data_IF_632877403038
#
_entry.id   IF_632877403038
#
_cell.length_a   1.000
_cell.length_b   1.000
_cell.length_c   1.000
_cell.angle_alpha   90.00
_cell.angle_beta   90.00
_cell.angle_gamma   90.00
#
_symmetry.space_group_name_H-M   'P 1'
#
loop_
_entity.id
_entity.type
_entity.pdbx_description
1 polymer ?
#
# COMPACT_ATOMS: atom_id res chain seq x y z
N UNK A 1 -18.68 -1.15 9.37
CA UNK A 1 -17.85 -1.34 10.65
C UNK A 1 -16.06 -1.10 9.68
N UNK A 2 -15.59 -0.36 10.12
CA UNK A 2 -13.79 -0.06 10.04
C UNK A 2 -13.19 -1.26 9.99
N UNK A 3 -12.40 -1.55 8.78
CA UNK A 3 -11.93 -2.75 7.91
C UNK A 3 -10.31 -2.46 9.03
N UNK A 4 -9.66 -1.88 9.55
CA UNK A 4 -8.49 -1.91 10.13
C UNK A 4 -8.66 -1.17 11.28
N UNK A 5 -8.22 -1.65 12.13
CA UNK A 5 -8.12 -0.62 13.57
C UNK A 5 -6.57 0.31 13.75
N UNK A 6 -6.81 1.68 14.68
CA UNK A 6 -5.96 2.36 14.80
C UNK A 6 -4.02 1.99 14.72
N UNK A 7 -4.18 0.82 15.72
CA UNK A 7 -2.81 0.17 15.36
C UNK A 7 -2.29 -0.65 13.85
N UNK A 8 -3.57 -0.96 13.44
CA UNK A 8 -3.07 -1.61 12.46
C UNK A 8 -2.62 -0.68 11.33
N UNK A 9 -3.39 1.16 10.94
CA UNK A 9 -3.10 1.78 10.38
C UNK A 9 -2.09 2.31 10.38
N UNK A 10 -1.43 2.08 11.89
CA UNK A 10 -0.17 2.79 12.19
C UNK A 10 0.93 2.00 11.42
N UNK A 11 1.03 0.57 11.78
CA UNK A 11 1.61 -0.36 11.15
C UNK A 11 2.00 -0.24 9.79
N UNK A 12 0.70 -0.04 8.68
CA UNK A 12 0.75 0.44 7.49
C UNK A 12 1.14 1.36 7.15
N UNK A 13 1.17 2.95 7.54
CA UNK A 13 1.91 3.85 7.58
C UNK A 13 3.22 3.40 7.48
N UNK A 14 4.08 3.13 8.38
CA UNK A 14 5.29 2.65 8.79
C UNK A 14 5.98 1.81 7.48
N UNK A 15 4.85 0.90 6.64
CA UNK A 15 4.81 -0.15 5.59
C UNK A 15 4.93 1.03 4.43
N UNK A 16 4.20 1.42 4.09
CA UNK A 16 3.82 2.16 3.18
C UNK A 16 4.96 3.31 2.57
N UNK A 17 5.89 3.76 4.08
CA UNK A 17 7.10 4.58 3.89
C UNK A 17 8.45 3.99 3.61
N UNK A 18 8.57 2.57 3.61
CA UNK A 18 9.46 1.85 3.13
C UNK A 18 9.43 1.69 1.88
N UNK A 19 7.75 1.60 1.22
CA UNK A 19 7.56 0.49 -0.16
C UNK A 19 7.69 2.05 -1.24
N UNK A 20 7.05 3.42 -0.54
CA UNK A 20 6.75 4.61 -1.21
C UNK A 20 7.06 5.69 -0.48
N UNK A 21 8.57 5.62 -0.51
CA UNK A 21 9.51 6.93 0.48
C UNK A 21 8.60 8.43 0.44
N UNK A 22 8.06 8.38 -0.66
CA UNK A 22 6.91 9.97 -0.83
C UNK A 22 5.90 10.08 -0.15
N UNK A 23 5.32 8.58 0.52
CA UNK A 23 4.26 8.61 1.53
C UNK A 23 4.53 9.38 3.06
N UNK A 24 5.56 9.33 3.38
CA UNK A 24 6.20 10.18 4.62
C UNK A 24 6.14 11.70 4.21
N UNK A 25 5.91 12.35 3.17
CA UNK A 25 5.93 14.09 2.60
C UNK A 25 4.63 13.81 2.80
N UNK A 26 3.34 13.22 2.72
CA UNK A 26 1.85 13.62 2.64
C UNK A 26 1.06 14.79 3.40
N UNK A 27 0.42 15.47 2.87
CA UNK A 27 0.20 16.57 3.69
C UNK A 27 -1.40 15.53 4.71
N UNK A 28 -1.73 16.11 5.21
CA UNK A 28 -3.06 15.53 6.00
C UNK A 28 -4.32 15.02 5.70
N UNK A 29 -4.79 16.09 4.28
CA UNK A 29 -5.14 15.31 2.96
C UNK A 29 -5.19 14.52 2.56
N UNK A 30 -3.87 14.28 2.19
CA UNK A 30 -3.24 13.50 1.30
C UNK A 30 -2.77 11.83 1.95
N UNK A 31 -2.96 12.30 3.37
CA UNK A 31 -3.05 11.09 3.95
C UNK A 31 -4.38 10.33 4.57
N UNK A 32 -5.20 11.63 4.77
CA UNK A 32 -6.56 10.93 4.56
C UNK A 32 -7.28 10.25 3.77
N UNK A 33 -6.71 10.73 2.54
CA UNK A 33 -7.37 10.11 0.55
C UNK A 33 -6.24 9.11 0.80
N UNK A 34 -5.68 8.49 1.14
CA UNK A 34 -4.61 7.26 0.85
C UNK A 34 -5.51 6.30 1.93
N UNK A 35 -5.55 6.87 3.20
CA UNK A 35 -6.76 6.35 4.09
C UNK A 35 -8.19 5.25 3.77
N UNK A 36 -8.68 6.89 2.88
CA UNK A 36 -9.77 6.53 2.44
C UNK A 36 -9.49 5.20 1.02
N UNK A 37 -8.84 5.82 0.13
CA UNK A 37 -9.04 4.90 -1.06
C UNK A 37 -8.54 3.04 -0.51
N UNK A 38 -7.50 2.85 0.37
CA UNK A 38 -7.37 1.66 0.59
C UNK A 38 -8.62 1.40 1.95
N UNK A 39 -9.37 2.06 2.82
CA UNK A 39 -10.25 1.44 3.39
C UNK A 39 -11.76 1.33 2.66
N UNK A 40 -11.87 1.76 1.23
CA UNK A 40 -13.05 1.51 0.67
C UNK A 40 -12.76 0.02 -0.51
N UNK A 41 -11.38 0.43 -1.02
CA UNK A 41 -10.82 -1.04 -1.52
C UNK A 41 -11.17 -2.20 -0.63
N UNK A 42 -10.69 -2.23 0.93
CA UNK A 42 -11.15 -3.44 1.51
C UNK A 42 -12.75 -3.46 1.76
N UNK A 43 -13.39 -2.66 1.98
CA UNK A 43 -14.44 -2.73 2.09
C UNK A 43 -15.69 -3.53 1.11
N UNK A 44 -15.09 -3.62 -0.23
CA UNK A 44 -15.37 -4.04 -1.38
C UNK A 44 -15.37 -5.67 -1.45
N UNK A 45 -13.80 -5.85 -0.04
CA UNK A 45 -14.14 -7.37 -0.15
C UNK A 45 -14.24 -7.43 1.09
N UNK A 46 -14.12 -9.66 1.23
CA UNK A 46 -14.93 -9.89 2.36
C UNK A 46 -14.25 -9.94 3.25
N UNK A 47 -14.70 -9.51 4.83
CA UNK A 47 -14.42 -9.18 6.05
C UNK A 47 -12.72 -10.03 6.69
N UNK A 48 -12.93 -11.17 5.98
CA UNK A 48 -12.23 -11.93 6.34
C UNK A 48 -10.92 -11.70 5.36
N UNK A 49 -11.10 -10.46 4.52
CA UNK A 49 -9.01 -10.24 3.48
C UNK A 49 -8.65 -8.95 4.74
N UNK A 50 -9.82 -7.94 5.48
CA UNK A 50 -9.20 -6.84 6.43
C UNK A 50 -8.40 -8.15 7.43
N UNK A 51 -9.44 -9.34 8.07
CA UNK A 51 -8.75 -9.67 9.09
C UNK A 51 -7.34 -10.13 8.65
N UNK A 52 -6.96 -10.68 7.97
CA UNK A 52 -6.55 -11.59 7.11
C UNK A 52 -4.80 -10.50 7.07
N UNK A 53 -5.21 -8.87 6.77
CA UNK A 53 -4.09 -8.02 6.05
C UNK A 53 -3.70 -7.61 7.43
N UNK A 54 -4.55 -7.44 8.70
CA UNK A 54 -4.29 -6.88 9.93
C UNK A 54 -3.28 -7.82 10.49
N UNK A 55 -3.45 -9.12 10.57
CA UNK A 55 -3.03 -10.22 10.60
C UNK A 55 -1.96 -10.53 10.52
N UNK A 56 -1.08 -10.37 9.31
CA UNK A 56 -0.11 -10.10 8.41
C UNK A 56 0.47 -8.86 8.77
N UNK A 57 0.40 -7.69 8.91
CA UNK A 57 0.55 -6.55 9.43
C UNK A 57 1.73 -6.63 11.08
N UNK A 58 0.73 -7.50 11.88
CA UNK A 58 0.89 -8.32 12.78
C UNK A 58 2.20 -9.05 13.01
N UNK A 59 2.16 -9.96 12.04
CA UNK A 59 3.42 -10.91 11.70
C UNK A 59 4.29 -10.16 11.18
N UNK A 60 4.67 -9.14 10.32
CA UNK A 60 5.29 -8.58 9.83
C UNK A 60 6.62 -7.52 11.21
N UNK A 61 5.22 -6.88 12.07
CA UNK A 61 5.96 -6.44 13.17
C UNK A 61 6.80 -7.61 14.16
N UNK A 62 6.06 -8.77 14.36
CA UNK A 62 6.54 -9.97 15.02
C UNK A 62 7.61 -10.56 14.78
N UNK A 63 7.94 -10.68 12.96
CA UNK A 63 8.99 -10.99 12.46
C UNK A 63 10.08 -10.02 12.58
N UNK A 64 9.81 -8.93 12.81
CA UNK A 64 10.60 -7.43 13.26
C UNK A 64 11.03 -7.89 14.66
N UNK A 65 10.49 -7.98 15.15
CA UNK A 65 10.84 -7.98 16.93
C UNK A 65 11.67 -9.16 16.97
N UNK A 66 11.39 -10.28 16.53
CA UNK A 66 12.16 -11.66 16.72
C UNK A 66 13.53 -11.75 15.89
N UNK A 67 13.68 -10.61 14.98
CA UNK A 67 15.38 -10.63 13.62
C UNK A 67 16.02 -9.85 14.46
N UNK A 68 15.43 -8.71 15.22
CA UNK A 68 15.92 -7.27 15.27
C UNK A 68 15.81 -6.67 16.56
N UNK A 69 14.92 -8.06 17.60
CA UNK A 69 14.55 -7.38 19.29
C UNK A 69 13.81 -6.27 19.07
N UNK A 70 12.97 -5.57 17.94
CA UNK A 70 12.13 -4.67 18.20
C UNK A 70 11.42 -4.02 16.87
N UNK A 71 10.29 -3.65 17.26
CA UNK A 71 8.98 -3.80 16.53
C UNK A 71 9.81 -2.93 14.95
N UNK A 72 8.94 -3.49 13.41
CA UNK A 72 8.84 -2.54 12.62
C UNK A 72 9.11 -0.97 12.22
N UNK A 73 8.40 -0.26 12.88
CA UNK A 73 8.00 1.09 12.95
C UNK A 73 9.59 1.33 13.39
N UNK A 74 10.35 1.01 13.97
CA UNK A 74 11.74 1.45 15.09
C UNK A 74 12.91 1.08 14.64
N UNK A 75 13.12 -0.10 13.28
CA UNK A 75 13.81 -0.54 12.77
C UNK A 75 14.43 0.94 11.78
N UNK A 76 15.45 0.67 11.45
CA UNK A 76 16.40 1.82 10.45
C UNK A 76 16.16 1.75 9.21
N UNK A 77 16.31 2.40 8.16
CA UNK A 77 15.49 1.96 6.65
C UNK A 77 16.21 0.87 6.17
N UNK A 78 17.84 0.48 6.36
CA UNK A 78 18.23 -0.84 5.27
C UNK A 78 17.57 -1.91 5.77
N UNK A 79 17.59 -1.93 7.92
CA UNK A 79 16.53 -3.15 8.44
C UNK A 79 15.47 -3.29 8.18
N UNK A 80 14.48 -2.50 7.40
CA UNK A 80 13.15 -2.34 7.29
C UNK A 80 13.63 -2.67 5.90
N UNK A 81 13.83 -2.57 4.50
CA UNK A 81 14.64 -2.61 3.71
C UNK A 81 14.94 -4.07 3.80
N UNK A 82 15.65 -4.70 4.09
CA UNK A 82 16.10 -6.15 4.53
C UNK A 82 14.78 -7.10 4.88
N UNK A 83 14.10 -6.57 5.60
CA UNK A 83 13.08 -7.62 6.22
C UNK A 83 11.81 -7.85 5.12
N UNK A 84 11.54 -6.47 4.58
CA UNK A 84 10.45 -7.01 3.34
C UNK A 84 10.98 -7.51 2.45
N UNK A 85 11.96 -7.24 1.77
CA UNK A 85 13.09 -8.19 0.52
C UNK A 85 12.87 -9.90 1.24
N UNK A 86 13.05 -9.95 2.60
CA UNK A 86 13.20 -11.45 2.88
C UNK A 86 10.95 -11.98 3.28
N UNK A 87 10.34 -10.58 2.78
CA UNK A 87 8.97 -11.22 2.94
C UNK A 87 8.73 -10.92 1.49
N UNK A 88 9.39 -10.52 0.76
CA UNK A 88 8.79 -10.83 -0.73
C UNK A 88 9.65 -11.86 -1.71
N UNK A 89 10.71 -12.25 -1.40
CA UNK A 89 11.54 -12.85 -1.79
C UNK A 89 11.94 -14.21 -1.52
N UNK A 90 11.41 -14.61 -0.38
CA UNK A 90 11.78 -15.57 0.85
C UNK A 90 10.99 -17.04 0.26
N UNK A 91 11.34 -17.88 0.99
CA UNK A 91 10.72 -19.02 0.44
C UNK A 91 9.43 -19.36 0.45
N UNK A 92 8.70 -18.49 1.77
CA UNK A 92 7.20 -19.20 2.06
C UNK A 92 6.35 -18.43 0.66
N UNK A 93 5.70 -19.05 0.41
CA UNK A 93 4.60 -18.50 -0.90
C UNK A 93 3.76 -17.93 -0.20
N UNK A 94 2.71 -18.28 1.11
CA UNK A 94 1.81 -17.45 1.64
C UNK A 94 1.98 -15.94 1.95
N UNK A 95 3.50 -15.59 2.52
CA UNK A 95 4.10 -14.54 2.95
C UNK A 95 4.33 -13.20 1.83
N UNK A 96 4.84 -13.95 0.59
CA UNK A 96 5.01 -13.45 -0.71
C UNK A 96 3.87 -12.60 -1.38
N UNK A 97 2.42 -13.47 -1.19
CA UNK A 97 1.38 -13.75 -1.84
C UNK A 97 0.58 -12.22 -0.98
N UNK A 98 0.82 -12.17 0.73
CA UNK A 98 0.64 -11.31 1.71
C UNK A 98 0.92 -10.07 1.39
N UNK A 99 2.24 -10.04 1.00
CA UNK A 99 2.98 -9.11 0.76
C UNK A 99 2.86 -8.05 -0.62
N UNK A 100 2.28 -8.78 -1.73
CA UNK A 100 2.18 -8.23 -2.93
C UNK A 100 0.70 -7.35 -2.48
N UNK A 101 -0.25 -8.31 -2.07
CA UNK A 101 -1.80 -7.92 -1.93
C UNK A 101 -1.46 -6.54 -0.59
N UNK A 102 -0.30 -6.89 0.30
CA UNK A 102 -0.38 -5.67 0.91
C UNK A 102 0.38 -4.04 -0.01
N UNK A 103 1.50 -4.42 -0.72
CA UNK A 103 2.07 -3.50 -1.49
C UNK A 103 0.74 -3.01 -3.18
N UNK A 104 0.13 -4.11 -3.39
CA UNK A 104 -0.96 -3.40 -4.16
C UNK A 104 -2.15 -2.38 -3.73
N UNK A 105 -2.33 -2.63 -2.25
CA UNK A 105 -2.84 -1.35 -1.40
C UNK A 105 -2.28 -0.54 -1.41
N UNK A 106 -1.17 0.17 -1.00
CA UNK A 106 -0.09 0.99 -0.57
C UNK A 106 0.20 1.52 -2.29
N UNK A 107 0.38 0.87 -3.00
CA UNK A 107 0.38 1.68 -4.18
C UNK A 107 -1.15 1.98 -4.82
N UNK A 108 -1.94 1.41 -4.85
CA UNK A 108 -3.58 2.14 -4.98
C UNK A 108 -3.80 3.63 -3.56
N UNK A 109 -3.53 3.22 -2.61
CA UNK A 109 -3.46 4.50 -2.04
C UNK A 109 -2.96 5.56 -2.19
N UNK A 110 -1.41 5.56 -2.97
CA UNK A 110 -0.89 6.27 -3.06
C UNK A 110 -0.87 7.15 -4.34
N UNK A 111 -0.71 6.03 -5.32
CA UNK A 111 -0.79 6.36 -6.85
C UNK A 111 -2.44 6.25 -7.54
N UNK A 112 -3.58 5.85 -6.94
CA UNK A 112 -4.86 6.47 -6.69
C UNK A 112 -5.08 7.78 -6.73
N UNK A 113 -4.42 8.63 -6.27
CA UNK A 113 -4.82 9.74 -5.43
C UNK A 113 -4.46 11.22 -7.01
N UNK A 114 -5.79 11.34 -7.56
CA UNK A 114 -5.62 12.60 -8.53
C UNK A 114 -4.69 13.09 -8.52
N UNK A 115 -4.48 13.88 -6.73
CA UNK A 115 -4.16 15.29 -7.24
C UNK A 115 -2.30 14.97 -6.85
N UNK A 116 -1.83 13.88 -6.91
CA UNK A 116 -0.75 13.33 -7.13
C UNK A 116 -0.22 13.29 -8.39
N UNK A 117 -1.27 13.35 -9.61
CA UNK A 117 -0.81 12.94 -10.64
C UNK A 117 0.12 14.09 -11.68
N UNK A 118 0.11 15.32 -11.73
CA UNK A 118 0.60 16.30 -11.92
C UNK A 118 2.46 15.85 -11.24
N UNK A 119 2.32 15.27 -10.34
CA UNK A 119 4.06 15.00 -9.75
C UNK A 119 4.65 14.04 -10.35
N UNK A 120 3.97 13.25 -10.92
CA UNK A 120 4.34 11.85 -11.90
C UNK A 120 4.62 12.10 -13.67
N UNK A 121 4.20 13.15 -13.74
CA UNK A 121 3.65 13.83 -15.26
C UNK A 121 2.67 13.16 -15.79
N UNK A 122 2.18 12.44 -14.66
CA UNK A 122 1.02 11.91 -15.66
C UNK A 122 -0.67 12.66 -16.03
N UNK A 123 -0.74 12.44 -17.58
CA UNK A 123 -1.74 13.08 -17.92
C UNK A 123 -2.93 12.16 -18.40
N UNK A 124 -3.96 11.49 -17.52
CA UNK A 124 -4.60 10.26 -18.06
C UNK A 124 -5.87 11.21 -18.90
N UNK A 125 -5.62 10.65 -20.65
CA UNK A 125 -6.98 11.04 -21.16
C UNK A 125 -7.86 10.18 -21.13
N UNK A 126 -8.98 10.70 -20.55
CA UNK A 126 -10.11 9.67 -20.14
C UNK A 126 -11.33 9.30 -21.77
N UNK A 127 -10.81 10.26 -22.33
CA UNK A 127 -11.82 10.16 -23.67
C UNK A 127 -11.33 9.49 -24.95
N UNK A 128 -10.15 8.46 -24.69
CA UNK A 128 -9.28 7.75 -25.38
C UNK A 128 -9.98 7.31 -26.79
N UNK A 129 -11.62 6.96 -26.73
CA UNK A 129 -12.12 6.56 -28.10
C UNK A 129 -12.17 7.33 -28.68
N UNK A 130 -12.96 8.58 -28.27
CA UNK A 130 -13.59 9.82 -28.93
C UNK A 130 -12.51 9.60 -30.36
N UNK A 131 -11.19 9.83 -29.96
CA UNK A 131 -10.43 9.95 -30.96
C UNK A 131 -10.04 9.38 -32.59
N UNK A 132 -10.78 7.47 -31.73
CA UNK A 132 -10.61 6.18 -32.34
C UNK A 132 -11.51 6.38 -33.51
N UNK A 133 -12.75 6.66 -33.09
CA UNK A 133 -13.74 6.71 -34.14
C UNK A 133 -14.10 8.22 -35.18
N UNK A 134 -13.23 9.01 -34.91
CA UNK A 134 -13.10 9.98 -36.08
C UNK A 134 -12.05 9.61 -37.05
N UNK A 135 -11.33 8.41 -36.97
CA UNK A 135 -10.14 8.09 -37.95
C UNK A 135 -10.74 7.03 -38.62
N UNK A 136 -12.37 6.23 -38.82
CA UNK A 136 -12.86 5.68 -39.42
C UNK A 136 -13.34 5.67 -40.06
N UNK A 137 -13.50 7.14 -40.90
CA UNK A 137 -14.00 6.90 -42.33
C UNK A 137 -13.29 7.79 -43.22
N UNK A 138 -12.02 7.52 -43.69
CA UNK A 138 -11.33 7.49 -44.86
C UNK A 138 -11.42 6.29 -45.86
#
# INVERSE_FOLDING_TARGET
MEPLGSQSWKRLAALAHTLVPETASLSAQQSDRFRHIIRQALMERPAAVALQLRLFLALVDLAAAWRYGTRFARLSDPKRQRLLAWFQDGPVPLFRKGFWGLKTLVFMGYYGQDELWPRFNYQPVMNGNDVLHERKGL
#
